data_IF_195481310449
#
_entry.id   IF_195481310449
#
_cell.length_a   1.000
_cell.length_b   1.000
_cell.length_c   1.000
_cell.angle_alpha   90.00
_cell.angle_beta   90.00
_cell.angle_gamma   90.00
#
_symmetry.space_group_name_H-M   'P 1'
#
loop_
_entity.id
_entity.type
_entity.pdbx_description
1 polymer ?
#
# COMPACT_ATOMS: atom_id res chain seq x y z
N UNK A 1 1.82 -42.69 -33.23
CA UNK A 1 1.85 -41.23 -33.18
C UNK A 1 2.28 -40.69 -33.98
N UNK A 2 2.04 -40.18 -34.67
CA UNK A 2 2.41 -39.08 -36.15
C UNK A 2 3.42 -38.32 -35.79
N UNK A 3 4.10 -37.64 -36.44
CA UNK A 3 5.32 -36.38 -35.91
C UNK A 3 4.50 -35.21 -35.15
N UNK A 4 3.79 -34.82 -36.26
CA UNK A 4 2.16 -33.55 -35.62
C UNK A 4 2.28 -34.25 -34.12
N UNK A 5 1.81 -34.96 -33.78
CA UNK A 5 1.14 -35.23 -32.38
C UNK A 5 2.19 -35.45 -31.15
N UNK A 6 3.62 -36.25 -31.55
CA UNK A 6 4.42 -35.34 -30.68
C UNK A 6 4.90 -33.86 -30.46
N UNK A 7 4.72 -33.44 -31.39
CA UNK A 7 5.25 -31.78 -31.16
C UNK A 7 3.94 -30.68 -30.23
N UNK A 8 2.94 -31.28 -30.97
CA UNK A 8 1.56 -30.71 -30.37
C UNK A 8 1.94 -31.22 -28.57
N UNK A 9 2.29 -32.26 -27.97
CA UNK A 9 2.41 -32.65 -26.84
C UNK A 9 3.26 -31.76 -25.79
N UNK A 10 4.27 -31.55 -27.10
CA UNK A 10 5.42 -31.05 -26.20
C UNK A 10 5.21 -29.74 -26.24
N UNK A 11 4.54 -29.25 -26.95
CA UNK A 11 4.20 -27.58 -26.70
C UNK A 11 3.45 -27.44 -25.78
N UNK A 12 2.37 -28.66 -25.65
CA UNK A 12 1.24 -28.14 -24.38
C UNK A 12 1.93 -28.63 -23.21
N UNK A 13 3.42 -28.99 -23.12
CA UNK A 13 4.07 -29.07 -21.94
C UNK A 13 4.86 -27.72 -21.70
N UNK A 14 5.49 -27.82 -22.51
CA UNK A 14 6.39 -26.53 -22.07
C UNK A 14 5.42 -25.35 -21.97
N UNK A 15 4.09 -25.04 -22.66
CA UNK A 15 2.82 -24.03 -22.15
C UNK A 15 2.60 -24.09 -20.84
N UNK A 16 2.42 -25.51 -19.86
CA UNK A 16 2.33 -26.36 -18.84
C UNK A 16 3.37 -25.35 -17.76
N UNK A 17 4.64 -25.40 -18.34
CA UNK A 17 6.01 -25.16 -17.60
C UNK A 17 6.12 -23.51 -17.48
N UNK A 18 5.81 -22.81 -18.55
CA UNK A 18 5.84 -21.79 -18.35
C UNK A 18 4.96 -20.73 -17.11
N UNK A 19 3.74 -21.53 -17.46
CA UNK A 19 2.65 -21.10 -16.22
C UNK A 19 2.82 -20.90 -15.23
N UNK A 20 3.38 -22.41 -14.83
CA UNK A 20 4.16 -22.87 -13.32
C UNK A 20 4.88 -21.70 -12.87
N UNK A 21 5.99 -21.01 -13.55
CA UNK A 21 6.75 -20.32 -13.49
C UNK A 21 6.23 -18.58 -13.26
N UNK A 22 5.20 -18.40 -13.48
CA UNK A 22 5.03 -17.15 -13.46
C UNK A 22 4.51 -16.94 -11.73
N UNK A 23 4.05 -17.80 -11.62
CA UNK A 23 3.74 -17.32 -9.91
C UNK A 23 4.71 -17.68 -8.78
N UNK A 24 5.76 -18.11 -9.21
CA UNK A 24 6.97 -18.33 -8.31
C UNK A 24 7.66 -17.18 -7.67
N UNK A 25 7.32 -15.55 -8.44
CA UNK A 25 7.63 -14.69 -8.56
C UNK A 25 7.13 -13.35 -7.14
N UNK A 26 6.22 -13.60 -6.87
CA UNK A 26 5.38 -13.20 -6.11
C UNK A 26 5.04 -13.60 -4.69
N UNK A 27 6.28 -13.50 -3.83
CA UNK A 27 6.53 -14.30 -2.45
C UNK A 27 6.95 -12.39 -2.37
N UNK A 28 5.81 -11.88 -1.94
CA UNK A 28 5.78 -10.39 -0.99
C UNK A 28 6.48 -10.39 -0.21
N UNK A 29 7.51 -9.93 0.12
CA UNK A 29 8.18 -10.13 1.49
C UNK A 29 7.49 -8.55 2.16
N UNK A 30 6.59 -8.57 2.81
CA UNK A 30 6.39 -7.47 3.68
C UNK A 30 7.14 -6.15 4.09
N UNK A 31 7.45 -5.44 3.35
CA UNK A 31 8.52 -4.71 3.15
C UNK A 31 8.71 -3.98 4.45
N UNK A 32 10.22 -4.31 5.44
CA UNK A 32 9.95 -3.91 6.66
C UNK A 32 9.81 -2.08 6.81
N UNK A 33 9.78 -1.52 5.64
CA UNK A 33 9.73 -0.21 5.33
C UNK A 33 8.56 0.64 4.77
N UNK A 34 7.97 1.57 4.76
CA UNK A 34 7.11 2.45 4.36
C UNK A 34 7.58 3.91 3.59
N UNK A 35 7.30 3.90 1.81
CA UNK A 35 7.99 4.82 1.25
C UNK A 35 6.92 6.10 1.59
N UNK A 36 7.54 7.73 1.66
CA UNK A 36 6.46 8.56 1.79
C UNK A 36 7.63 10.14 1.07
N UNK A 37 7.03 10.31 0.22
CA UNK A 37 7.58 11.33 -0.93
C UNK A 37 9.01 10.68 -1.18
N UNK A 38 9.26 9.51 -1.83
CA UNK A 38 10.39 8.93 -1.82
C UNK A 38 11.66 8.53 -0.50
N UNK A 39 11.32 8.81 0.51
CA UNK A 39 11.87 8.90 1.46
C UNK A 39 11.51 7.02 2.24
N UNK A 40 12.04 6.25 2.85
CA UNK A 40 11.88 5.14 3.51
C UNK A 40 11.74 5.55 5.07
N UNK A 41 10.82 5.09 6.01
CA UNK A 41 10.37 4.96 7.27
C UNK A 41 10.27 4.02 7.72
N UNK A 42 11.03 3.19 8.23
CA UNK A 42 10.87 1.78 9.60
C UNK A 42 9.86 2.54 10.47
N UNK A 43 9.49 0.89 10.76
CA UNK A 43 8.05 1.07 11.79
C UNK A 43 8.52 2.03 13.21
N UNK A 44 9.88 2.67 13.31
CA UNK A 44 10.19 3.33 14.44
C UNK A 44 9.04 4.86 14.21
N UNK A 45 8.68 4.96 13.09
CA UNK A 45 8.09 6.18 13.24
C UNK A 45 7.05 6.17 13.80
N UNK A 46 6.15 4.89 14.49
CA UNK A 46 5.21 5.25 15.15
C UNK A 46 5.65 5.62 16.74
N UNK A 47 6.98 5.92 16.85
CA UNK A 47 7.60 6.37 17.92
C UNK A 47 7.84 8.23 18.20
N UNK A 48 7.64 8.50 17.03
CA UNK A 48 8.08 9.92 16.57
C UNK A 48 6.84 10.59 16.58
N UNK A 49 5.74 10.17 16.58
CA UNK A 49 4.52 11.15 16.80
C UNK A 49 3.64 10.54 17.53
N UNK A 50 2.85 11.31 18.20
CA UNK A 50 1.65 11.43 18.90
C UNK A 50 0.68 10.23 18.11
N UNK A 51 0.38 9.47 18.96
CA UNK A 51 -0.75 8.00 18.05
C UNK A 51 -2.19 8.71 18.38
N UNK A 52 -2.83 8.86 17.55
CA UNK A 52 -4.31 9.31 17.56
C UNK A 52 -4.79 8.18 17.86
N UNK A 53 -6.19 8.18 17.69
CA UNK A 53 -7.61 7.15 18.40
C UNK A 53 -8.70 8.03 17.79
N UNK A 54 -9.38 6.85 16.43
CA UNK A 54 -10.11 7.16 15.69
C UNK A 54 -11.57 6.46 15.61
N UNK A 55 -12.43 6.98 15.66
CA UNK A 55 -13.51 5.84 15.42
C UNK A 55 -14.20 5.94 13.95
N UNK A 56 -14.61 4.68 13.49
CA UNK A 56 -15.04 4.51 12.26
C UNK A 56 -15.70 3.25 12.11
N UNK A 57 -16.77 2.92 11.36
CA UNK A 57 -18.20 1.49 11.62
C UNK A 57 -18.17 1.16 12.32
N UNK A 58 -18.49 1.54 13.62
CA UNK A 58 -18.67 1.47 15.38
C UNK A 58 -17.50 0.55 15.33
N UNK A 59 -15.90 0.41 15.14
CA UNK A 59 -15.20 0.34 15.29
C UNK A 59 -13.85 1.15 16.47
N UNK A 60 -13.50 1.27 16.65
CA UNK A 60 -11.91 2.37 16.99
C UNK A 60 -10.80 2.08 16.30
N UNK A 61 -10.01 2.67 15.78
CA UNK A 61 -8.41 2.42 15.43
C UNK A 61 -7.50 3.65 16.25
N UNK A 62 -6.65 3.25 15.80
CA UNK A 62 -4.99 3.37 16.92
C UNK A 62 -4.15 3.83 16.02
N UNK A 63 -3.30 4.87 15.44
CA UNK A 63 -2.25 4.92 14.52
C UNK A 63 -1.64 6.56 14.42
N UNK A 64 -0.79 6.22 13.47
CA UNK A 64 -0.25 7.53 13.04
C UNK A 64 -0.62 8.39 12.40
N UNK A 65 -1.14 9.86 12.52
CA UNK A 65 -1.58 10.85 12.12
C UNK A 65 -1.00 10.94 10.54
N UNK A 66 -1.16 11.23 9.71
CA UNK A 66 -0.99 11.07 8.35
C UNK A 66 -0.07 12.41 8.08
N UNK A 67 -0.92 14.04 9.06
CA UNK A 67 -0.23 15.43 9.17
C UNK A 67 1.21 14.65 9.53
N UNK A 68 1.81 13.97 10.62
CA UNK A 68 2.81 13.74 11.21
C UNK A 68 3.85 13.31 10.64
N UNK A 69 3.51 12.25 9.45
CA UNK A 69 3.88 11.50 8.92
C UNK A 69 4.07 12.10 7.37
N UNK A 70 3.52 13.03 6.97
CA UNK A 70 4.08 14.19 5.74
C UNK A 70 5.05 14.78 6.68
N UNK A 71 4.69 15.86 7.74
CA UNK A 71 5.63 16.73 8.39
C UNK A 71 7.05 16.07 8.39
N UNK A 72 7.24 14.80 8.87
CA UNK A 72 8.82 13.79 9.10
C UNK A 72 8.89 13.92 7.95
N UNK A 73 8.01 13.17 6.63
CA UNK A 73 9.01 12.93 5.11
C UNK A 73 9.24 14.58 4.28
N UNK A 74 8.90 15.38 5.35
CA UNK A 74 9.51 17.00 4.70
C UNK A 74 9.06 17.34 3.39
N UNK A 75 7.56 17.08 3.51
CA UNK A 75 6.68 17.55 2.25
C UNK A 75 6.54 19.15 2.90
N UNK A 76 7.09 20.36 1.67
CA UNK A 76 6.68 21.62 1.69
C UNK A 76 5.34 21.87 1.15
N UNK A 77 4.63 22.70 1.99
CA UNK A 77 3.36 22.78 0.91
C UNK A 77 2.21 22.12 1.04
N UNK A 78 2.01 21.32 2.52
CA UNK A 78 1.41 20.17 1.97
C UNK A 78 -0.04 20.31 1.46
N UNK A 79 -0.42 21.10 1.56
CA UNK A 79 -1.88 21.91 1.64
C UNK A 79 -2.21 21.85 -0.13
N UNK A 80 -1.20 22.15 -0.82
CA UNK A 80 -1.11 22.18 -2.43
C UNK A 80 -0.79 20.96 -2.98
N UNK A 81 -0.88 19.91 -2.56
CA UNK A 81 -0.44 18.45 -3.11
C UNK A 81 -1.99 17.30 -2.87
N UNK A 82 -1.51 16.76 -3.76
CA UNK A 82 -2.57 15.58 -3.61
C UNK A 82 -1.70 14.28 -3.18
N UNK A 83 -2.54 13.34 -2.56
CA UNK A 83 -1.59 12.24 -2.20
C UNK A 83 -2.41 10.73 -2.33
N UNK A 84 -1.42 9.85 -3.25
CA UNK A 84 -1.42 8.43 -3.66
C UNK A 84 -1.01 7.34 -2.73
N UNK A 85 -2.06 6.95 -2.15
CA UNK A 85 -1.68 5.82 -0.79
C UNK A 85 -1.92 4.39 -1.78
N UNK A 86 -0.84 3.51 -1.99
CA UNK A 86 -0.16 2.54 -2.74
C UNK A 86 -0.30 1.55 -1.21
N UNK A 87 -0.75 0.17 -1.87
CA UNK A 87 -0.82 -1.22 -1.27
C UNK A 87 -0.23 -1.93 -1.76
N UNK A 88 0.16 -3.13 -0.68
CA UNK A 88 1.15 -4.49 -1.77
C UNK A 88 0.76 -4.38 -2.66
N UNK A 89 -0.78 -4.90 -2.44
CA UNK A 89 -1.73 -5.58 -3.81
C UNK A 89 -1.85 -4.46 -5.11
N UNK A 90 -0.80 -3.01 -5.07
CA UNK A 90 -1.07 -2.45 -6.11
C UNK A 90 -2.12 -1.63 -5.77
N UNK A 91 -3.01 -1.82 -4.88
CA UNK A 91 -4.18 -0.82 -4.88
C UNK A 91 -4.26 0.30 -4.26
N UNK A 92 -4.40 1.46 -5.45
CA UNK A 92 -4.23 2.90 -4.50
C UNK A 92 -5.58 3.91 -4.74
N UNK A 93 -5.15 4.74 -4.00
CA UNK A 93 -6.49 5.99 -3.44
C UNK A 93 -5.56 7.45 -3.23
N UNK A 94 -6.44 8.27 -4.50
CA UNK A 94 -5.87 9.47 -4.62
C UNK A 94 -6.87 10.06 -3.04
N UNK A 95 -6.16 10.91 -2.65
CA UNK A 95 -6.59 11.28 -1.28
C UNK A 95 -6.35 13.12 -1.32
N UNK A 96 -6.94 13.81 -0.85
CA UNK A 96 -6.74 15.25 -0.87
C UNK A 96 -5.89 15.85 0.65
N UNK A 97 -5.05 16.57 0.52
CA UNK A 97 -4.75 16.89 2.17
C UNK A 97 -5.49 17.19 3.51
N UNK A 98 -6.71 17.76 3.10
CA UNK A 98 -8.08 17.91 3.93
C UNK A 98 -8.83 16.21 4.24
N UNK A 99 -8.10 15.48 3.46
CA UNK A 99 -8.96 13.83 3.82
C UNK A 99 -7.36 13.17 4.47
N UNK A 100 -6.08 13.42 4.19
CA UNK A 100 -4.99 13.40 4.96
C UNK A 100 -4.71 13.80 6.68
N UNK A 101 -5.42 14.77 6.77
CA UNK A 101 -5.64 15.66 8.45
C UNK A 101 -6.25 14.53 9.02
N UNK A 102 -7.42 14.13 8.16
CA UNK A 102 -8.57 13.16 9.45
C UNK A 102 -8.22 11.38 9.44
N UNK A 103 -7.19 11.18 8.57
CA UNK A 103 -6.63 9.88 8.58
C UNK A 103 -5.37 9.30 9.27
N UNK A 104 -5.96 8.62 9.76
CA UNK A 104 -4.12 7.45 9.93
C UNK A 104 -3.48 6.16 9.48
N UNK A 105 -2.37 6.16 9.64
CA UNK A 105 -2.21 4.65 9.71
C UNK A 105 -2.02 4.28 10.59
N UNK A 106 -2.10 2.49 10.78
CA UNK A 106 -2.47 1.88 11.89
C UNK A 106 -0.95 1.19 11.50
N UNK A 107 -0.41 0.48 12.71
CA UNK A 107 0.60 -0.36 12.81
C UNK A 107 0.43 -1.37 12.17
N UNK A 108 -0.74 -1.96 11.75
CA UNK A 108 -0.98 -3.09 10.37
C UNK A 108 -0.99 -2.89 9.15
N UNK A 109 -0.17 -1.62 9.28
CA UNK A 109 -0.24 -0.79 7.82
C UNK A 109 -1.56 -0.56 6.90
N UNK A 110 -2.80 0.05 7.70
CA UNK A 110 -3.60 0.26 6.96
C UNK A 110 -3.99 1.63 7.17
N UNK A 111 -4.76 2.66 5.73
CA UNK A 111 -5.21 3.54 6.09
C UNK A 111 -6.31 3.41 6.65
N UNK A 112 -6.83 4.40 7.43
CA UNK A 112 -8.24 4.58 7.76
C UNK A 112 -8.51 6.52 7.46
N UNK A 113 -9.93 6.05 6.74
CA UNK A 113 -10.14 7.71 6.32
C UNK A 113 -11.78 7.92 7.19
N UNK A 114 -11.92 8.58 8.32
CA UNK A 114 -13.14 8.15 8.74
C UNK A 114 -14.21 8.52 8.33
N UNK A 115 -14.31 9.96 7.55
CA UNK A 115 -14.94 10.64 6.66
C UNK A 115 -15.19 10.37 5.07
N UNK A 116 -14.70 9.22 4.62
CA UNK A 116 -14.13 8.49 3.23
C UNK A 116 -15.21 7.32 3.52
N UNK A 117 -15.20 6.75 2.08
CA UNK A 117 -15.81 4.93 2.07
C UNK A 117 -14.59 4.09 2.44
N UNK A 118 -15.15 3.20 2.70
CA UNK A 118 -14.38 1.89 2.89
C UNK A 118 -13.25 1.80 1.50
N UNK A 119 -13.83 2.11 0.71
CA UNK A 119 -12.71 2.06 -0.74
C UNK A 119 -11.15 2.74 -0.47
N UNK A 120 -11.23 4.26 0.27
CA UNK A 120 -10.03 4.68 0.68
C UNK A 120 -9.51 3.88 1.83
N UNK A 121 -9.66 3.05 2.47
CA UNK A 121 -9.00 2.20 3.60
C UNK A 121 -8.40 1.73 2.87
N UNK A 122 -7.13 1.61 1.86
CA UNK A 122 -6.10 0.64 1.52
C UNK A 122 -5.21 -0.01 2.49
N UNK A 123 -5.16 -1.53 2.09
CA UNK A 123 -4.66 -2.37 3.19
C UNK A 123 -3.07 -2.34 2.84
N UNK A 124 -2.26 -3.33 4.02
CA UNK A 124 -0.92 -3.49 3.81
C UNK A 124 -0.04 -2.42 2.86
N UNK A 125 -0.29 -0.91 3.28
CA UNK A 125 0.50 0.42 3.05
C UNK A 125 1.98 0.44 3.03
N UNK A 126 2.28 0.55 1.41
CA UNK A 126 3.77 -0.22 1.11
C UNK A 126 4.46 1.51 0.78
N UNK A 127 3.89 2.69 0.39
CA UNK A 127 3.90 3.68 -0.88
C UNK A 127 2.70 4.74 -0.30
N UNK A 128 3.13 5.99 -0.41
CA UNK A 128 2.48 7.34 -0.58
C UNK A 128 3.25 8.12 -1.25
N UNK A 129 2.90 8.74 -2.66
CA UNK A 129 3.45 9.65 -2.98
C UNK A 129 2.73 10.91 -3.09
N UNK A 130 3.16 11.85 -3.13
CA UNK A 130 3.08 13.34 -3.21
C UNK A 130 2.77 14.02 -4.73
N UNK A 131 1.67 14.36 -5.17
CA UNK A 131 1.84 14.83 -6.43
C UNK A 131 1.31 16.62 -6.21
#
# INVERSE_FOLDING_TARGET
MERAEKIVVSIAILLLAIGILSNAFFVEKKSDYIGVNGKRFTMEIFEKCELKEIEAKNKSYYGLPFVCLIEIAGVENPETHNYIIIGADSYQKTVSWEDMEKGILTRERRAIFPHLSGAFWVQNVIKIEVI
#
